data_IF_238941147879
#
_entry.id   IF_238941147879
#
_cell.length_a   1.000
_cell.length_b   1.000
_cell.length_c   1.000
_cell.angle_alpha   90.00
_cell.angle_beta   90.00
_cell.angle_gamma   90.00
#
_symmetry.space_group_name_H-M   'P 1'
#
loop_
_entity.id
_entity.type
_entity.pdbx_description
1 polymer ?
#
# COMPACT_ATOMS: atom_id res chain seq x y z
N UNK A 1 -11.62 1.43 12.33
CA UNK A 1 -11.91 1.03 11.36
C UNK A 1 -13.45 1.02 10.57
N UNK A 2 -13.70 1.18 9.42
CA UNK A 2 -15.13 1.46 9.16
C UNK A 2 -15.23 -0.06 9.08
N UNK A 3 -15.25 -1.41 9.58
CA UNK A 3 -15.44 -2.53 9.88
C UNK A 3 -14.84 -2.99 11.08
N UNK A 4 -14.66 -2.24 11.46
CA UNK A 4 -14.58 -2.51 13.48
C UNK A 4 -13.32 -3.57 13.57
N UNK A 5 -12.44 -3.55 12.21
CA UNK A 5 -11.15 -4.51 12.66
C UNK A 5 -10.24 -3.42 13.73
N UNK A 6 -9.35 -3.99 14.60
CA UNK A 6 -8.73 -3.04 15.07
C UNK A 6 -7.13 -3.65 15.13
N UNK A 7 -6.69 -2.42 14.32
CA UNK A 7 -4.94 -2.92 14.10
C UNK A 7 -4.37 -2.36 15.04
N UNK A 8 -3.40 -3.15 15.08
CA UNK A 8 -1.88 -2.96 16.02
C UNK A 8 -1.14 -2.22 15.78
N UNK A 9 -0.45 -1.07 16.44
CA UNK A 9 0.32 -0.23 15.21
C UNK A 9 1.73 0.54 16.91
N UNK A 10 2.59 0.69 16.45
CA UNK A 10 3.59 1.53 16.92
C UNK A 10 4.14 2.67 16.62
N UNK A 11 4.29 3.70 17.54
CA UNK A 11 4.91 4.90 17.08
C UNK A 11 6.44 5.10 17.69
N UNK A 12 7.50 5.61 16.89
CA UNK A 12 8.43 5.75 17.86
C UNK A 12 9.52 6.98 16.64
N UNK A 13 9.88 8.23 17.98
CA UNK A 13 9.89 9.28 17.87
C UNK A 13 9.09 10.03 18.07
N UNK A 14 9.42 11.32 17.83
CA UNK A 14 8.57 12.64 18.19
C UNK A 14 7.40 12.68 16.87
N UNK A 15 5.92 12.53 17.50
CA UNK A 15 4.90 12.24 17.02
C UNK A 15 4.60 13.67 16.26
N UNK A 16 5.04 14.81 16.99
CA UNK A 16 4.54 16.25 16.62
C UNK A 16 4.98 16.47 15.28
N UNK A 17 6.55 16.00 14.84
CA UNK A 17 6.82 16.72 13.61
C UNK A 17 6.38 16.23 12.58
N UNK A 18 6.48 16.32 11.27
CA UNK A 18 6.34 15.58 9.91
C UNK A 18 7.53 16.04 8.87
N UNK A 19 7.43 15.37 7.78
CA UNK A 19 6.33 13.95 7.29
C UNK A 19 7.02 13.04 8.22
N UNK A 20 5.53 12.20 8.48
CA UNK A 20 5.81 10.85 9.50
C UNK A 20 6.52 10.42 8.31
N UNK A 21 6.98 8.83 8.83
CA UNK A 21 7.57 7.66 8.12
C UNK A 21 6.80 6.52 8.57
N UNK A 22 5.69 5.89 7.53
CA UNK A 22 5.66 4.77 8.03
C UNK A 22 6.36 3.08 6.89
N UNK A 23 6.90 2.63 8.01
CA UNK A 23 7.50 1.46 7.51
C UNK A 23 6.24 -0.38 6.80
N UNK A 24 6.17 -0.02 6.16
CA UNK A 24 5.11 -1.52 5.61
C UNK A 24 5.82 -2.82 5.29
N UNK A 25 5.54 -3.85 6.67
CA UNK A 25 5.92 -4.98 6.08
C UNK A 25 6.40 -5.97 5.14
N UNK A 26 6.71 -6.97 4.86
CA UNK A 26 6.49 -7.57 3.73
C UNK A 26 6.10 -8.74 4.17
N UNK A 27 5.99 -9.96 3.24
CA UNK A 27 5.15 -11.21 3.83
C UNK A 27 4.08 -10.88 3.70
N UNK A 28 2.92 -11.52 3.49
CA UNK A 28 1.40 -11.09 4.20
C UNK A 28 1.12 -11.78 4.84
N UNK A 29 1.86 -12.45 6.31
CA UNK A 29 1.81 -12.90 7.48
C UNK A 29 2.80 -12.91 8.23
N UNK A 30 4.09 -12.36 8.00
CA UNK A 30 5.20 -11.62 9.13
C UNK A 30 4.88 -10.29 9.57
N UNK A 31 4.46 -10.12 10.82
CA UNK A 31 4.19 -9.10 11.65
C UNK A 31 5.77 -8.41 12.14
N UNK A 32 5.78 -7.02 12.28
CA UNK A 32 6.66 -6.28 13.28
C UNK A 32 8.41 -6.75 12.71
N UNK A 33 8.70 -7.46 11.92
CA UNK A 33 9.91 -7.34 11.83
C UNK A 33 10.62 -6.11 11.63
N UNK A 34 10.22 -5.09 11.30
CA UNK A 34 10.92 -3.99 10.52
C UNK A 34 11.49 -2.93 12.05
N UNK A 35 10.92 -3.47 13.72
CA UNK A 35 11.18 -3.01 14.06
C UNK A 35 12.73 -2.64 14.38
N UNK A 36 14.03 -3.22 13.80
CA UNK A 36 15.43 -2.92 13.56
C UNK A 36 15.49 -1.57 12.91
N UNK A 37 14.81 -1.26 12.03
CA UNK A 37 14.87 -0.61 11.19
C UNK A 37 14.27 0.93 11.72
N UNK A 38 13.45 1.04 12.23
CA UNK A 38 12.86 1.91 12.87
C UNK A 38 13.62 3.11 13.48
N UNK A 39 14.69 2.34 14.72
CA UNK A 39 15.21 3.51 15.32
C UNK A 39 16.17 3.99 14.28
N UNK A 40 16.47 3.58 13.47
CA UNK A 40 17.64 4.34 12.08
C UNK A 40 17.30 5.11 11.38
N UNK A 41 15.79 6.30 11.78
CA UNK A 41 15.68 7.26 11.45
C UNK A 41 14.64 7.90 12.09
N UNK A 42 14.06 7.26 13.31
CA UNK A 42 13.55 7.89 14.26
C UNK A 42 14.31 8.92 14.72
N UNK A 43 15.19 9.73 14.80
CA UNK A 43 15.73 11.04 15.22
C UNK A 43 15.32 11.97 13.92
N UNK A 44 15.04 11.60 13.02
CA UNK A 44 15.10 12.67 11.59
C UNK A 44 13.37 12.60 11.81
N UNK A 45 12.54 11.74 12.19
CA UNK A 45 10.88 11.90 11.66
C UNK A 45 10.46 11.14 12.76
N UNK A 46 8.89 11.21 12.86
CA UNK A 46 8.00 9.48 13.85
C UNK A 46 7.61 8.89 12.77
N UNK A 47 8.09 7.53 13.56
CA UNK A 47 8.58 6.61 12.37
C UNK A 47 6.90 5.35 12.98
N UNK A 48 5.97 5.42 12.19
CA UNK A 48 4.81 4.68 12.43
C UNK A 48 4.89 3.06 11.28
N UNK A 49 4.83 2.14 12.66
CA UNK A 49 4.93 0.73 11.66
C UNK A 49 3.39 0.06 12.32
N UNK A 50 2.87 -1.37 11.32
CA UNK A 50 1.71 -1.84 11.99
C UNK A 50 1.68 -3.20 11.75
N UNK A 51 1.07 -4.18 12.32
CA UNK A 51 0.57 -5.37 12.04
C UNK A 51 -0.54 -5.38 11.03
N UNK A 52 0.09 -5.62 9.47
CA UNK A 52 -0.60 -5.49 8.58
C UNK A 52 -2.11 -6.56 8.57
N UNK A 53 -3.35 -6.13 8.33
CA UNK A 53 -4.39 -7.11 8.52
C UNK A 53 -4.22 -9.10 8.43
N UNK A 54 -4.52 -9.70 9.20
CA UNK A 54 -4.23 -10.92 9.69
C UNK A 54 -2.64 -11.26 10.18
N UNK A 55 -2.10 -10.20 10.25
CA UNK A 55 -0.40 -10.85 10.93
C UNK A 55 -0.84 -10.01 12.12
N UNK A 56 0.65 -11.06 13.44
CA UNK A 56 0.57 -10.35 14.81
C UNK A 56 -0.52 -10.11 15.49
N UNK A 57 -0.83 -9.30 15.86
CA UNK A 57 -2.09 -8.76 16.88
C UNK A 57 -3.05 -8.03 16.03
N UNK A 58 -2.81 -7.81 14.88
CA UNK A 58 -4.38 -8.07 13.90
C UNK A 58 -5.03 -8.72 13.44
N UNK A 59 -6.29 -9.03 13.93
CA UNK A 59 -6.94 -9.95 13.50
C UNK A 59 -7.49 -9.90 11.82
N UNK A 60 -7.26 -10.86 10.88
CA UNK A 60 -8.09 -11.50 9.85
C UNK A 60 -9.58 -10.67 9.99
N UNK A 61 -10.41 -10.07 9.28
CA UNK A 61 -12.01 -9.98 8.86
C UNK A 61 -11.67 -9.45 7.58
N UNK A 62 -13.08 -9.64 7.18
CA UNK A 62 -13.57 -9.03 5.47
C UNK A 62 -12.54 -9.76 4.29
N UNK A 63 -12.69 -9.16 3.07
CA UNK A 63 -11.91 -9.23 1.51
C UNK A 63 -10.19 -9.69 2.08
N UNK A 64 -9.54 -10.55 1.47
CA UNK A 64 -8.16 -10.61 1.10
C UNK A 64 -8.16 -9.86 0.13
N UNK A 65 -7.85 -8.66 -0.16
CA UNK A 65 -7.76 -7.66 -1.50
C UNK A 65 -6.40 -6.74 -0.58
N UNK A 66 -5.98 -6.52 -1.82
CA UNK A 66 -5.06 -4.77 -1.46
C UNK A 66 -5.50 -3.63 -1.48
N UNK A 67 -6.78 -3.62 -1.97
CA UNK A 67 -7.89 -2.53 -1.77
C UNK A 67 -8.04 -2.45 -0.31
N UNK A 68 -8.53 -3.70 0.54
CA UNK A 68 -8.75 -4.00 1.94
C UNK A 68 -7.09 -3.27 2.90
N UNK A 69 -6.44 -3.52 2.45
CA UNK A 69 -5.04 -3.28 2.80
C UNK A 69 -4.39 -1.72 2.84
N UNK A 70 -5.40 -1.08 1.43
CA UNK A 70 -4.59 0.13 1.71
C UNK A 70 -5.92 1.35 2.06
N UNK A 71 -7.52 0.11 2.07
CA UNK A 71 -8.23 1.11 2.99
C UNK A 71 -7.92 1.23 4.30
N UNK A 72 -7.30 0.14 4.95
CA UNK A 72 -6.84 0.08 6.00
C UNK A 72 -5.42 1.15 6.72
N UNK A 73 -4.67 1.29 5.47
CA UNK A 73 -3.21 2.20 5.92
C UNK A 73 -3.88 3.23 5.60
N UNK A 74 -5.00 4.34 4.90
CA UNK A 74 -5.84 5.36 4.66
C UNK A 74 -6.48 5.69 6.37
N UNK A 75 -7.38 4.54 6.72
CA UNK A 75 -8.18 5.00 8.29
C UNK A 75 -6.87 4.80 9.46
N UNK A 76 -5.45 4.34 9.16
CA UNK A 76 -4.74 4.65 10.38
C UNK A 76 -4.14 5.93 10.17
N UNK A 77 -3.83 6.21 9.15
CA UNK A 77 -3.47 7.91 8.53
C UNK A 77 -4.08 8.53 8.81
N UNK A 78 -5.24 8.58 8.44
CA UNK A 78 -6.44 9.62 9.65
C UNK A 78 -6.71 9.84 11.22
N UNK A 79 -6.21 8.05 11.55
CA UNK A 79 -6.61 8.50 12.85
C UNK A 79 -5.03 8.69 13.94
N UNK A 80 -4.30 8.56 13.17
CA UNK A 80 -2.81 8.96 13.87
C UNK A 80 -2.78 10.59 13.16
N UNK A 81 -3.51 11.43 12.58
CA UNK A 81 -3.33 12.49 12.31
C UNK A 81 -1.74 13.03 11.52
N UNK A 82 -2.09 11.92 10.72
CA UNK A 82 -0.77 11.76 9.35
C UNK A 82 -1.20 12.53 7.85
N UNK A 83 -1.53 13.32 7.87
CA UNK A 83 -2.33 14.09 6.26
C UNK A 83 -1.13 13.62 5.30
N UNK A 84 0.66 13.97 5.45
CA UNK A 84 1.31 13.46 4.60
C UNK A 84 2.17 12.72 5.50
N UNK A 85 2.65 11.35 4.77
CA UNK A 85 3.54 10.41 4.91
C UNK A 85 4.68 10.00 4.13
N UNK A 86 5.63 9.66 4.34
CA UNK A 86 6.77 8.89 3.30
C UNK A 86 6.42 7.21 3.70
N UNK A 87 6.00 6.61 2.53
CA UNK A 87 5.88 5.16 2.63
C UNK A 87 7.10 4.70 2.18
N UNK A 88 7.76 3.29 3.29
CA UNK A 88 8.74 2.69 2.58
C UNK A 88 8.18 1.58 3.53
N UNK A 89 8.35 0.73 2.28
CA UNK A 89 7.81 -1.12 1.96
C UNK A 89 8.50 -1.87 1.52
N UNK A 90 9.00 -3.25 2.23
CA UNK A 90 9.83 -4.07 1.69
C UNK A 90 8.77 -5.23 1.27
N UNK A 91 9.42 -5.80 -0.31
CA UNK A 91 8.43 -6.86 -0.75
C UNK A 91 6.79 -6.69 -0.62
N UNK A 92 6.27 -7.26 -0.32
CA UNK A 92 4.58 -7.19 -0.46
C UNK A 92 4.11 -6.01 0.16
N UNK A 93 4.83 -5.08 1.24
CA UNK A 93 4.92 -3.93 1.83
C UNK A 93 5.58 -2.75 0.82
N UNK A 94 6.08 -2.93 -0.46
CA UNK A 94 6.39 -2.24 -1.68
C UNK A 94 5.43 -2.09 -2.52
N UNK A 95 4.33 -3.09 -2.57
CA UNK A 95 3.32 -3.47 -3.26
C UNK A 95 2.16 -2.48 -2.70
N UNK A 96 1.81 -2.53 -1.59
CA UNK A 96 0.84 -2.26 -0.26
C UNK A 96 1.50 -0.61 -0.68
N UNK A 97 2.49 0.31 -0.17
CA UNK A 97 3.09 1.43 -0.65
C UNK A 97 2.50 1.97 -1.83
N UNK A 98 2.82 1.23 -3.09
CA UNK A 98 2.64 1.86 -4.35
C UNK A 98 0.89 1.57 -4.90
N UNK A 99 0.47 0.74 -4.55
CA UNK A 99 -1.19 0.55 -4.82
C UNK A 99 -1.68 1.89 -3.95
N UNK A 100 -1.37 1.94 -3.04
CA UNK A 100 -1.90 3.49 -1.93
C UNK A 100 -1.21 4.56 -2.66
N UNK A 101 -0.57 4.78 -3.14
CA UNK A 101 -0.20 5.91 -3.69
C UNK A 101 -0.44 6.11 -5.14
N UNK A 102 -1.28 5.04 -5.78
CA UNK A 102 -1.64 5.14 -7.07
C UNK A 102 -2.97 5.22 -6.95
N UNK A 103 -3.95 5.40 -5.79
CA UNK A 103 -5.51 5.25 -5.39
C UNK A 103 -5.69 6.40 -5.93
N UNK A 104 -5.51 7.67 -6.05
CA UNK A 104 -5.86 8.37 -6.13
C UNK A 104 -5.64 8.82 -7.88
N UNK A 105 -5.36 8.13 -8.52
CA UNK A 105 -5.35 7.85 -10.28
C UNK A 105 -6.32 7.47 -10.87
N UNK A 106 -7.23 6.64 -10.04
CA UNK A 106 -8.73 6.50 -10.71
C UNK A 106 -9.37 7.66 -11.01
N UNK A 107 -9.24 8.78 -10.26
CA UNK A 107 -9.81 10.06 -10.22
C UNK A 107 -9.52 10.95 -10.82
N UNK A 108 -8.02 10.73 -11.07
CA UNK A 108 -7.05 11.53 -12.33
C UNK A 108 -7.14 11.41 -13.79
N UNK A 109 -6.94 10.08 -13.95
CA UNK A 109 -6.76 9.32 -15.39
C UNK A 109 -7.88 10.06 -16.58
N UNK A 110 -9.23 10.27 -15.62
CA UNK A 110 -10.13 10.68 -17.02
C UNK A 110 -10.16 12.08 -17.10
N UNK A 111 -8.90 12.70 -16.51
CA UNK A 111 -8.76 14.20 -16.13
C UNK A 111 -7.83 14.15 -17.03
N UNK A 112 -6.62 13.75 -16.99
CA UNK A 112 -5.48 13.36 -17.44
C UNK A 112 -5.63 12.77 -19.04
N UNK A 113 -6.66 12.45 -19.97
CA UNK A 113 -7.15 11.56 -20.96
C UNK A 113 -6.14 10.75 -21.01
N UNK A 114 -5.24 9.68 -20.15
CA UNK A 114 -4.81 8.63 -20.00
C UNK A 114 -5.73 7.30 -19.93
N UNK A 115 -5.00 6.51 -20.80
CA UNK A 115 -6.08 5.21 -20.74
C UNK A 115 -5.43 4.34 -19.42
N UNK A 116 -6.33 4.53 -18.45
CA UNK A 116 -5.98 3.43 -17.28
C UNK A 116 -6.79 2.27 -17.42
N UNK A 117 -6.45 1.03 -17.55
CA UNK A 117 -6.48 -0.32 -16.81
C UNK A 117 -6.71 -1.00 -16.38
N UNK A 118 -7.49 -1.19 -15.69
CA UNK A 118 -7.60 -1.93 -14.53
C UNK A 118 -7.69 -3.64 -14.45
N UNK A 119 -7.46 -4.30 -14.27
CA UNK A 119 -7.01 -5.86 -14.44
C UNK A 119 -7.15 -6.51 -12.66
N UNK A 120 -8.82 -6.36 -13.09
CA UNK A 120 -9.12 -6.91 -11.86
C UNK A 120 -8.63 -8.87 -11.40
N UNK A 121 -8.48 -8.74 -10.34
CA UNK A 121 -8.35 -9.88 -9.61
C UNK A 121 -6.66 -10.33 -10.03
N UNK A 122 -5.61 -9.42 -10.11
CA UNK A 122 -4.09 -8.96 -10.31
C UNK A 122 -3.47 -8.43 -9.63
N UNK A 123 -2.29 -9.22 -8.87
CA UNK A 123 -1.52 -8.20 -7.82
C UNK A 123 -0.13 -8.21 -8.35
N UNK A 124 0.59 -8.87 -7.62
CA UNK A 124 2.09 -9.29 -7.69
C UNK A 124 3.12 -9.53 -8.80
N UNK A 125 2.06 -10.76 -9.48
CA UNK A 125 2.37 -11.11 -10.61
C UNK A 125 0.97 -11.29 -11.44
N UNK A 126 1.17 -9.76 -12.10
CA UNK A 126 -0.10 -10.08 -12.75
C UNK A 126 -0.14 -11.01 -14.29
N UNK A 127 1.03 -11.31 -14.60
CA UNK A 127 1.07 -12.00 -16.24
C UNK A 127 0.84 -13.62 -15.42
N UNK A 128 1.06 -14.06 -14.43
CA UNK A 128 0.60 -15.02 -13.44
C UNK A 128 -0.21 -15.51 -13.39
N UNK A 129 -0.79 -14.31 -12.50
CA UNK A 129 -2.19 -14.02 -12.06
C UNK A 129 -3.65 -13.98 -12.84
N UNK A 130 -3.38 -13.44 -13.95
CA UNK A 130 -4.36 -12.92 -15.19
C UNK A 130 -3.55 -12.84 -16.39
N UNK A 131 -2.97 -14.01 -17.11
CA UNK A 131 -2.24 -13.91 -18.28
C UNK A 131 -2.65 -13.57 -19.20
N UNK A 132 -4.30 -13.89 -19.36
CA UNK A 132 -4.91 -13.45 -20.73
C UNK A 132 -5.22 -12.02 -20.42
N UNK A 133 -5.26 -11.55 -19.90
CA UNK A 133 -5.66 -9.77 -19.09
C UNK A 133 -4.74 -9.53 -19.53
N UNK A 134 -3.17 -9.88 -18.96
CA UNK A 134 -1.98 -8.75 -19.36
C UNK A 134 -1.89 -9.23 -20.66
N UNK A 135 -1.46 -10.25 -20.92
CA UNK A 135 -1.32 -10.25 -22.43
C UNK A 135 -2.14 -9.44 -23.75
N UNK A 136 -3.49 -9.52 -23.45
CA UNK A 136 -4.35 -8.41 -24.35
C UNK A 136 -4.08 -7.03 -24.19
N UNK A 137 -3.91 -6.71 -22.67
CA UNK A 137 -3.57 -5.37 -22.48
C UNK A 137 -2.39 -4.97 -22.88
N UNK A 138 -1.23 -5.86 -22.72
CA UNK A 138 0.26 -5.22 -22.70
C UNK A 138 0.27 -5.19 -24.18
N UNK A 139 0.00 -5.95 -25.30
CA UNK A 139 -0.07 -5.79 -26.57
C UNK A 139 -0.81 -4.43 -27.17
N UNK A 140 -2.02 -4.18 -26.82
CA UNK A 140 -3.02 -3.36 -26.85
C UNK A 140 -1.44 -1.82 -26.88
N UNK A 141 -1.38 -1.68 -25.68
CA UNK A 141 -0.22 -0.51 -25.58
C UNK A 141 1.11 -0.65 -26.13
N UNK A 142 1.34 -1.72 -26.52
CA UNK A 142 2.81 -1.89 -27.15
C UNK A 142 2.68 -1.53 -28.73
N UNK A 143 1.01 -1.84 -29.02
CA UNK A 143 1.33 -1.54 -30.66
C UNK A 143 0.79 0.11 -30.39
N UNK A 144 -0.02 0.62 -29.31
CA UNK A 144 -0.70 2.09 -29.60
C UNK A 144 1.05 2.72 -29.35
N UNK A 145 1.78 2.38 -29.12
CA UNK A 145 3.16 3.35 -28.70
C UNK A 145 4.17 2.82 -30.07
N UNK A 146 3.78 2.04 -30.87
CA UNK A 146 4.96 1.74 -32.28
C UNK A 146 4.11 2.23 -33.19
N UNK A 147 2.83 2.17 -33.53
CA UNK A 147 1.88 2.48 -34.81
C UNK A 147 1.41 4.57 -34.47
N UNK A 148 2.12 4.74 -33.31
CA UNK A 148 2.05 6.51 -33.16
C UNK A 148 2.96 6.94 -33.82
#
# INVERSE_FOLDING_TARGET
MSDEVRLRWVALGDTSRRPAVVLLHGGPGLPDYLGDVAPMVADLAPVYRYDQRGTGRSPWRGPHTFARHTDDLAALLDAWDVPEAVLTGHSYGTDLASRFCLRPLDSLAPQLALPLIRIEGAGHEPWLEQPAAVRTQLRRFVRSAVDA
#
